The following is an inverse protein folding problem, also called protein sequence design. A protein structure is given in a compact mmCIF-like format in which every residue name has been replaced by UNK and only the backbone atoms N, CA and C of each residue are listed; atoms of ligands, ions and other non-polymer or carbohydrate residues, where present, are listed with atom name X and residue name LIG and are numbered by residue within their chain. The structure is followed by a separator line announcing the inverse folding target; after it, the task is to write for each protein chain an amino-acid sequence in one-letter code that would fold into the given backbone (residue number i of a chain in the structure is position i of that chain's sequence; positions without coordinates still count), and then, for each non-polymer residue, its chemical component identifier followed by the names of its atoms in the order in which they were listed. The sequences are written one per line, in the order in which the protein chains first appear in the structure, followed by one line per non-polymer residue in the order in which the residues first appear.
data_IF_372385547679
#
_entry.id   IF_372385547679
#
_cell.length_a   1.000
_cell.length_b   1.000
_cell.length_c   1.000
_cell.angle_alpha   90.00
_cell.angle_beta   90.00
_cell.angle_gamma   90.00
#
_symmetry.space_group_name_H-M   'P 1'
#
loop_
_entity.id
_entity.type
_entity.pdbx_description
1 polymer ?
#
# COMPACT_ATOMS: atom_id res chain seq x y z
N UNK A 1 1.36 0.63 13.89
CA UNK A 1 0.80 -0.20 12.60
C UNK A 1 1.05 -1.94 12.69
N UNK A 2 0.23 -2.06 12.74
CA UNK A 2 0.73 -3.92 12.54
C UNK A 2 0.40 -4.81 11.38
N UNK A 3 1.50 -5.72 11.06
CA UNK A 3 1.96 -6.08 9.59
C UNK A 3 1.80 -8.07 9.33
N UNK A 4 1.14 -8.32 8.47
CA UNK A 4 0.52 -9.57 8.02
C UNK A 4 1.13 -9.75 7.03
N UNK A 5 1.56 -11.52 6.47
CA UNK A 5 1.83 -11.71 5.21
C UNK A 5 1.03 -12.70 4.25
N UNK A 6 0.31 -12.21 3.19
CA UNK A 6 -0.86 -12.73 2.60
C UNK A 6 -0.11 -13.09 1.31
N UNK A 7 -0.79 -13.89 0.94
CA UNK A 7 -0.44 -15.27 -0.25
C UNK A 7 -1.04 -13.89 -1.41
N UNK A 8 0.44 -13.59 -2.38
CA UNK A 8 -0.38 -13.02 -3.84
C UNK A 8 -0.38 -14.10 -4.94
N UNK A 9 -0.69 -13.56 -5.88
CA UNK A 9 -0.55 -14.02 -7.22
C UNK A 9 0.66 -14.29 -7.88
N UNK A 10 0.79 -15.69 -8.04
CA UNK A 10 2.17 -16.40 -8.86
C UNK A 10 3.30 -16.72 -7.87
N UNK A 11 2.81 -17.19 -6.49
CA UNK A 11 3.61 -17.51 -5.48
C UNK A 11 4.40 -16.43 -4.71
N UNK A 12 3.90 -15.03 -5.19
CA UNK A 12 4.38 -13.39 -4.51
C UNK A 12 3.85 -13.83 -3.40
N UNK A 13 4.43 -13.00 -2.29
CA UNK A 13 4.06 -12.47 -0.88
C UNK A 13 3.54 -10.55 -0.74
N UNK A 14 2.18 -10.48 -0.23
CA UNK A 14 2.05 -9.56 -0.17
C UNK A 14 1.88 -8.88 1.08
N UNK A 15 2.70 -7.85 1.79
CA UNK A 15 2.85 -7.51 3.24
C UNK A 15 1.48 -6.53 3.75
N UNK A 16 0.19 -6.90 4.41
CA UNK A 16 -0.63 -5.71 4.80
C UNK A 16 -0.30 -5.29 6.43
N UNK A 17 0.25 -3.96 5.98
CA UNK A 17 0.10 -3.47 7.24
C UNK A 17 -1.07 -2.41 7.63
N UNK A 18 -1.29 -2.58 8.99
CA UNK A 18 -2.94 -1.78 9.15
C UNK A 18 -2.36 -0.94 10.82
N UNK A 19 -2.94 0.36 10.45
CA UNK A 19 -2.74 1.35 11.58
C UNK A 19 -4.21 1.37 12.37
N UNK A 20 -4.06 0.85 13.66
CA UNK A 20 -5.82 1.43 14.03
C UNK A 20 -5.55 2.72 14.97
N UNK A 21 -4.68 3.41 14.73
CA UNK A 21 -4.76 5.19 15.13
C UNK A 21 -4.80 5.73 14.43
N UNK A 22 -4.80 5.72 12.78
CA UNK A 22 -5.18 6.25 12.00
C UNK A 22 -6.43 5.59 10.98
N UNK A 23 -6.60 4.44 11.49
CA UNK A 23 -8.08 4.07 10.98
C UNK A 23 -6.89 3.85 9.14
N UNK A 24 -6.27 3.20 9.12
CA UNK A 24 -5.39 3.35 7.79
C UNK A 24 -5.08 1.79 7.28
N UNK A 25 -4.78 1.22 6.18
CA UNK A 25 -4.28 0.13 5.30
C UNK A 25 -3.41 0.28 4.83
N UNK A 26 -1.95 -0.10 4.61
CA UNK A 26 -1.12 -0.40 3.37
C UNK A 26 -0.84 -1.36 2.83
N UNK A 27 -0.71 -1.84 1.83
CA UNK A 27 -0.68 -3.00 0.99
C UNK A 27 0.69 -3.03 0.21
N UNK A 28 2.01 -3.30 1.07
CA UNK A 28 2.50 -3.56 -0.18
C UNK A 28 3.14 -4.88 -0.86
N UNK A 29 3.10 -4.38 -2.48
CA UNK A 29 2.57 -5.44 -3.32
C UNK A 29 4.18 -5.71 -3.80
N UNK A 30 5.51 -5.18 -3.61
CA UNK A 30 6.82 -5.57 -4.07
C UNK A 30 7.77 -4.94 -2.73
N UNK A 31 8.74 -5.65 -2.99
CA UNK A 31 10.24 -4.83 -1.81
C UNK A 31 10.93 -4.12 -2.90
N UNK A 32 10.03 -2.88 -3.00
CA UNK A 32 11.06 -2.17 -4.12
C UNK A 32 10.85 -0.46 -3.36
N UNK A 33 11.80 0.62 -3.40
CA UNK A 33 11.61 2.22 -3.20
C UNK A 33 10.57 2.76 -3.98
N UNK A 34 9.91 3.45 -2.96
CA UNK A 34 9.00 4.26 -3.61
C UNK A 34 9.47 5.21 -4.02
N UNK A 35 9.65 6.18 -5.50
CA UNK A 35 10.25 7.25 -5.88
C UNK A 35 8.63 8.11 -6.04
N UNK A 36 7.40 7.78 -6.08
CA UNK A 36 6.30 8.63 -6.36
C UNK A 36 5.09 8.45 -5.83
N UNK A 37 4.63 8.83 -5.20
CA UNK A 37 3.02 8.51 -4.60
C UNK A 37 2.10 9.06 -5.50
N UNK A 38 0.92 8.70 -5.82
CA UNK A 38 -0.11 9.11 -6.38
C UNK A 38 -1.66 9.36 -5.57
N UNK A 39 -1.94 10.28 -5.33
CA UNK A 39 -3.27 10.51 -4.82
C UNK A 39 -4.41 10.12 -5.79
N UNK A 40 -5.08 9.04 -5.71
CA UNK A 40 -6.39 8.66 -6.89
C UNK A 40 -7.62 9.83 -6.40
N UNK A 41 -7.49 9.67 -5.04
CA UNK A 41 -8.60 10.57 -3.98
C UNK A 41 -8.24 10.47 -2.83
N UNK A 42 -9.14 11.48 -2.14
CA UNK A 42 -8.98 11.40 -0.63
C UNK A 42 -8.78 10.02 0.23
N UNK A 43 -9.01 8.81 -0.32
CA UNK A 43 -9.41 7.33 0.64
C UNK A 43 -8.20 6.73 0.38
N UNK A 44 -7.52 6.70 -1.07
CA UNK A 44 -6.45 6.17 -1.76
C UNK A 44 -5.49 6.59 -2.20
N UNK A 45 -4.40 5.88 -2.17
CA UNK A 45 -2.86 6.57 -2.67
C UNK A 45 -2.52 5.57 -3.27
N UNK A 46 -1.41 5.83 -4.49
CA UNK A 46 -0.69 4.71 -5.02
C UNK A 46 0.45 5.04 -5.44
N UNK A 47 1.75 4.19 -4.57
CA UNK A 47 2.69 4.48 -4.50
C UNK A 47 3.62 3.74 -5.85
N UNK A 48 4.43 4.50 -6.75
CA UNK A 48 5.30 3.74 -8.14
C UNK A 48 6.55 3.58 -7.47
N UNK A 49 7.61 2.45 -8.14
CA UNK A 49 8.94 2.54 -8.39
C UNK A 49 9.34 3.39 -9.65
N UNK A 50 10.96 3.77 -9.39
CA UNK A 50 11.56 4.78 -10.38
C UNK A 50 10.95 4.21 -11.84
N UNK A 51 10.33 2.90 -12.28
CA UNK A 51 10.14 2.50 -13.60
C UNK A 51 8.99 2.32 -13.63
N UNK A 52 7.71 3.19 -13.08
CA UNK A 52 6.84 3.82 -13.11
C UNK A 52 5.69 2.46 -12.77
N UNK A 53 6.07 1.26 -12.12
CA UNK A 53 5.75 0.14 -11.53
C UNK A 53 4.73 0.08 -10.09
N UNK A 54 3.94 -0.45 -10.02
CA UNK A 54 3.27 0.05 -8.50
C UNK A 54 3.77 -0.81 -7.82
N UNK A 55 4.23 -0.11 -6.22
CA UNK A 55 5.14 -1.00 -5.34
C UNK A 55 4.36 -0.83 -4.36
N UNK A 56 3.39 0.05 -4.12
CA UNK A 56 1.98 -0.19 -2.98
C UNK A 56 1.08 0.50 -3.02
N UNK A 57 -0.50 0.01 -1.99
CA UNK A 57 -1.19 1.11 -2.01
C UNK A 57 -1.36 1.32 -0.56
N UNK A 58 -2.17 2.54 -0.36
CA UNK A 58 -2.28 2.46 1.00
C UNK A 58 -3.71 3.08 0.57
N UNK A 59 -4.91 2.86 2.04
CA UNK A 59 -6.44 3.22 1.83
C UNK A 59 -6.45 3.31 3.03
N UNK A 60 -7.16 4.93 3.13
CA UNK A 60 -6.88 5.63 4.65
C UNK A 60 -9.08 5.53 4.69
N UNK A 61 -9.01 5.96 5.81
CA UNK A 61 -10.32 6.05 6.21
C UNK A 61 -10.57 7.31 5.70
N UNK A 62 -12.04 7.62 5.26
CA UNK A 62 -13.04 9.03 5.00
C UNK A 62 -12.93 9.96 6.17
N UNK A 63 -13.07 10.50 5.57
CA UNK A 63 -12.85 11.88 6.42
C UNK A 63 -14.71 12.29 6.56
N UNK A 64 -15.55 11.38 7.63
CA UNK A 64 -16.71 11.36 7.92
C UNK A 64 -17.18 13.22 8.23
#
# INVERSE_FOLDING_TARGET
MASTKLPGFGGKIFILSVDPKTDAAYLRLRDRDIEQTIEINSEINIDYDKGGNVVGIEILRSPE
#
